data_IF_921663611994
#
_entry.id   IF_921663611994
#
_cell.length_a   1.000
_cell.length_b   1.000
_cell.length_c   1.000
_cell.angle_alpha   90.00
_cell.angle_beta   90.00
_cell.angle_gamma   90.00
#
_symmetry.space_group_name_H-M   'P 1'
#
loop_
_entity.id
_entity.type
_entity.pdbx_description
1 polymer ?
#
# COMPACT_ATOMS: atom_id res chain seq x y z
N UNK A 1 -9.18 46.98 20.30
CA UNK A 1 -8.82 46.76 18.76
C UNK A 1 -7.58 46.05 18.55
N UNK A 2 -7.03 45.84 19.74
CA UNK A 2 -5.53 44.67 19.53
C UNK A 2 -5.57 43.34 19.42
N UNK A 3 -6.89 42.82 20.34
CA UNK A 3 -7.24 41.27 20.52
C UNK A 3 -7.27 40.43 19.12
N UNK A 4 -8.30 41.81 18.44
CA UNK A 4 -8.76 40.57 17.05
C UNK A 4 -7.76 40.48 16.17
N UNK A 5 -6.87 41.39 16.13
CA UNK A 5 -5.44 41.74 15.13
C UNK A 5 -4.49 40.28 15.71
N UNK A 6 -4.22 40.38 16.73
CA UNK A 6 -3.79 39.30 17.11
C UNK A 6 -4.45 37.70 16.52
N UNK A 7 -5.42 37.24 17.28
CA UNK A 7 -6.61 36.50 16.73
C UNK A 7 -5.68 36.15 15.09
N UNK A 8 -5.95 37.24 14.09
CA UNK A 8 -6.01 37.18 13.10
C UNK A 8 -4.56 36.71 12.28
N UNK A 9 -3.56 37.29 13.11
CA UNK A 9 -2.07 36.34 12.85
C UNK A 9 -1.70 35.18 13.25
N UNK A 10 -3.00 34.67 13.96
CA UNK A 10 -2.64 33.24 14.50
C UNK A 10 -3.35 31.96 13.91
N UNK A 11 -4.51 32.57 13.41
CA UNK A 11 -5.87 31.77 12.59
C UNK A 11 -4.79 31.32 11.61
N UNK A 12 -4.41 32.17 10.88
CA UNK A 12 -3.77 31.32 9.71
C UNK A 12 -2.73 30.36 9.62
N UNK A 13 -1.79 30.71 10.62
CA UNK A 13 -0.59 29.45 10.58
C UNK A 13 -1.13 28.49 11.18
N UNK A 14 -2.35 28.38 12.08
CA UNK A 14 -3.12 27.35 12.90
C UNK A 14 -3.80 26.33 11.91
N UNK A 15 -4.64 27.24 11.33
CA UNK A 15 -5.34 26.61 10.31
C UNK A 15 -3.89 25.72 9.24
N UNK A 16 -3.53 26.65 8.76
CA UNK A 16 -2.28 25.67 7.60
C UNK A 16 -1.60 24.56 8.74
N UNK A 17 -1.28 24.53 10.08
CA UNK A 17 -0.81 23.09 10.60
C UNK A 17 -1.77 22.29 10.70
N UNK A 18 -3.15 22.89 10.78
CA UNK A 18 -3.94 21.81 11.49
C UNK A 18 -4.28 20.89 9.83
N UNK A 19 -4.35 21.83 8.92
CA UNK A 19 -4.90 21.14 7.35
C UNK A 19 -3.92 20.02 7.29
N UNK A 20 -2.53 20.59 7.17
CA UNK A 20 -0.97 19.91 6.84
C UNK A 20 -0.79 18.82 7.98
N UNK A 21 -1.34 18.72 9.12
CA UNK A 21 -1.36 17.53 10.17
C UNK A 21 -2.77 16.77 9.39
N UNK A 22 -3.91 17.10 9.12
CA UNK A 22 -5.32 16.32 8.35
C UNK A 22 -4.98 15.49 7.77
N UNK A 23 -3.88 16.57 6.23
CA UNK A 23 -3.06 15.60 5.24
C UNK A 23 -2.36 14.79 5.42
N UNK A 24 -1.09 14.62 6.35
CA UNK A 24 -0.69 13.80 6.75
C UNK A 24 -1.37 12.27 7.91
N UNK A 25 -2.00 12.75 8.27
CA UNK A 25 -3.08 11.93 9.14
C UNK A 25 -4.17 10.89 7.79
N UNK A 26 -4.67 11.51 7.20
CA UNK A 26 -5.74 11.02 6.13
C UNK A 26 -4.84 10.21 4.89
N UNK A 27 -3.85 10.90 4.86
CA UNK A 27 -3.06 10.12 3.73
C UNK A 27 -1.75 9.05 4.53
N UNK A 28 -1.17 8.60 5.52
CA UNK A 28 -0.70 7.84 6.27
C UNK A 28 -0.16 7.09 5.37
N UNK A 29 -0.66 5.74 4.85
CA UNK A 29 -0.47 4.67 4.13
C UNK A 29 0.61 5.37 3.03
N UNK A 30 0.12 5.90 2.38
CA UNK A 30 0.60 6.78 0.67
C UNK A 30 1.88 7.74 0.95
N UNK A 31 2.20 8.02 2.09
CA UNK A 31 3.30 9.14 2.80
C UNK A 31 4.03 7.72 3.19
N UNK A 32 4.15 7.25 3.70
CA UNK A 32 4.75 6.00 4.65
C UNK A 32 5.11 4.76 3.88
N UNK A 33 4.78 4.77 2.55
CA UNK A 33 4.96 3.72 1.60
C UNK A 33 6.32 3.42 0.84
N UNK A 34 6.84 1.98 1.18
CA UNK A 34 8.22 1.15 0.81
C UNK A 34 8.14 1.06 -0.74
N UNK A 35 8.91 1.10 -1.31
CA UNK A 35 9.55 0.31 -2.58
C UNK A 35 10.34 -1.09 -2.16
N UNK A 36 9.50 -1.70 -2.36
CA UNK A 36 10.01 -3.54 -2.46
C UNK A 36 10.22 -3.94 -3.71
N UNK A 37 11.70 -4.14 -3.94
CA UNK A 37 12.24 -4.91 -5.28
C UNK A 37 12.55 -6.57 -4.66
N UNK A 38 11.49 -7.33 -5.55
CA UNK A 38 12.36 -9.05 -4.61
C UNK A 38 11.66 -9.48 -5.44
N UNK A 39 12.10 -10.99 -5.09
CA UNK A 39 11.64 -12.26 -5.61
C UNK A 39 10.51 -12.70 -4.72
N UNK A 40 8.99 -13.45 -5.08
CA UNK A 40 8.22 -13.57 -4.63
C UNK A 40 8.50 -14.93 -4.42
N UNK A 41 8.49 -15.31 -2.57
CA UNK A 41 8.60 -16.67 -2.22
C UNK A 41 6.98 -16.97 -2.10
N UNK A 42 6.20 -16.46 -1.31
CA UNK A 42 4.30 -16.57 -1.80
C UNK A 42 3.41 -16.06 -2.10
N UNK A 43 2.72 -16.70 -2.67
CA UNK A 43 1.22 -15.41 -3.67
C UNK A 43 0.30 -16.23 -3.21
N UNK A 44 -0.42 -16.14 -2.68
CA UNK A 44 -1.65 -17.22 -2.15
C UNK A 44 -2.81 -16.05 -2.45
N UNK A 45 -3.98 -16.80 -2.79
CA UNK A 45 -5.38 -16.29 -3.64
C UNK A 45 -6.38 -16.68 -2.10
N UNK A 46 -6.37 -15.70 -1.56
CA UNK A 46 -7.22 -15.72 0.06
C UNK A 46 -8.55 -15.21 -0.54
N UNK A 47 -9.54 -16.33 -0.22
CA UNK A 47 -11.33 -15.98 -0.36
C UNK A 47 -11.61 -15.31 0.68
N UNK A 48 -11.74 -14.20 0.39
CA UNK A 48 -12.60 -12.93 1.76
C UNK A 48 -13.78 -14.03 2.17
N UNK A 49 -13.66 -13.22 3.36
CA UNK A 49 -14.87 -13.83 4.40
C UNK A 49 -16.10 -13.63 3.87
N UNK A 50 -17.17 -14.96 3.35
CA UNK A 50 -18.32 -14.61 2.82
C UNK A 50 -19.64 -13.88 4.13
N UNK A 51 -19.34 -13.13 3.55
CA UNK A 51 -20.69 -12.16 4.74
C UNK A 51 -22.05 -12.93 4.04
N UNK A 52 -22.15 -14.12 5.06
CA UNK A 52 -23.71 -14.36 4.81
C UNK A 52 -24.53 -13.82 5.54
N UNK A 53 -24.93 -12.25 4.58
CA UNK A 53 -26.10 -12.09 5.02
C UNK A 53 -27.31 -12.94 3.99
N UNK A 54 -28.36 -13.17 4.99
CA UNK A 54 -29.46 -13.22 5.06
C UNK A 54 -30.30 -13.55 3.63
N UNK A 55 -30.89 -14.84 3.98
CA UNK A 55 -31.96 -15.30 3.29
C UNK A 55 -32.64 -14.38 2.26
N UNK A 56 -31.84 -15.18 0.92
CA UNK A 56 -32.64 -14.82 -0.21
C UNK A 56 -31.93 -14.84 -1.49
N UNK A 57 -32.31 -16.06 -2.43
CA UNK A 57 -31.66 -16.40 -3.89
C UNK A 57 -30.45 -15.40 -4.36
N UNK A 58 -29.76 -14.61 -3.65
CA UNK A 58 -28.76 -13.38 -4.66
C UNK A 58 -27.77 -14.85 -4.53
N UNK A 59 -27.09 -14.95 -5.87
CA UNK A 59 -26.02 -15.50 -5.86
C UNK A 59 -24.58 -14.37 -5.68
N UNK A 60 -24.04 -14.97 -4.51
CA UNK A 60 -22.82 -14.12 -3.55
C UNK A 60 -21.81 -14.53 -4.77
N UNK A 61 -21.50 -12.84 -5.16
CA UNK A 61 -20.72 -12.25 -6.25
C UNK A 61 -18.99 -12.99 -5.54
N UNK A 62 -18.85 -14.27 -6.60
CA UNK A 62 -17.45 -15.39 -5.76
C UNK A 62 -16.35 -14.30 -6.14
N UNK A 63 -16.12 -12.74 -6.88
CA UNK A 63 -15.31 -12.52 -6.92
C UNK A 63 -14.27 -11.28 -5.80
N UNK A 64 -14.71 -11.60 -4.55
CA UNK A 64 -13.95 -10.69 -3.41
C UNK A 64 -13.17 -11.75 -3.23
N UNK A 65 -11.60 -11.41 -3.27
CA UNK A 65 -10.46 -11.87 -2.94
C UNK A 65 -9.28 -11.00 -2.78
N UNK A 66 -9.25 -11.46 -1.61
CA UNK A 66 -7.55 -10.87 -1.88
C UNK A 66 -6.32 -11.73 -1.82
N UNK A 67 -5.20 -11.05 -2.07
CA UNK A 67 -3.84 -12.03 -2.23
C UNK A 67 -3.32 -11.85 -0.62
N UNK A 68 -2.46 -12.91 -0.38
CA UNK A 68 -1.76 -13.06 0.91
C UNK A 68 -0.40 -13.08 0.05
N UNK A 69 0.77 -12.07 0.15
CA UNK A 69 2.03 -12.41 -0.91
C UNK A 69 3.18 -11.94 0.50
N UNK A 70 4.22 -12.41 -0.16
CA UNK A 70 5.55 -12.79 0.66
C UNK A 70 6.51 -12.59 -0.58
N UNK A 71 6.89 -11.40 -0.31
CA UNK A 71 8.05 -10.69 -1.17
C UNK A 71 9.91 -10.88 -0.49
N UNK A 72 10.37 -11.51 -0.71
CA UNK A 72 12.00 -10.80 -0.44
C UNK A 72 12.67 -10.32 -1.00
N UNK A 73 12.70 -9.28 -0.52
CA UNK A 73 13.86 -7.94 -0.84
C UNK A 73 15.00 -8.05 -1.45
N UNK A 74 15.60 -8.06 -2.54
CA UNK A 74 16.66 -8.12 -2.54
C UNK A 74 17.87 -7.28 -2.19
N UNK A 75 17.38 -6.04 -1.89
CA UNK A 75 18.77 -5.36 -0.85
C UNK A 75 19.33 -5.96 0.09
N UNK A 76 18.07 -6.07 1.47
CA UNK A 76 18.20 -6.36 2.29
C UNK A 76 17.55 -7.55 3.06
N UNK A 77 17.57 -8.72 1.96
CA UNK A 77 16.94 -10.01 2.45
C UNK A 77 15.74 -10.14 3.41
N UNK A 78 15.07 -9.06 3.60
CA UNK A 78 14.23 -9.60 4.20
C UNK A 78 12.53 -9.94 3.69
N UNK A 79 12.07 -10.78 4.51
CA UNK A 79 10.98 -11.16 3.99
C UNK A 79 9.55 -9.82 4.48
N UNK A 80 9.05 -9.49 3.52
CA UNK A 80 7.95 -8.43 3.61
C UNK A 80 6.67 -9.37 3.04
N UNK A 81 5.95 -9.32 4.29
CA UNK A 81 4.55 -9.56 4.27
C UNK A 81 3.35 -8.75 3.90
N UNK A 82 2.51 -8.77 2.94
CA UNK A 82 1.32 -7.70 2.91
C UNK A 82 -0.01 -8.60 2.15
N UNK A 83 -1.04 -8.21 2.98
CA UNK A 83 -2.43 -8.38 1.73
C UNK A 83 -2.44 -7.35 1.09
N UNK A 84 -2.91 -7.66 -0.16
CA UNK A 84 -3.83 -7.14 -1.65
C UNK A 84 -4.87 -7.51 -2.51
N UNK A 85 -5.43 -6.41 -2.61
CA UNK A 85 -6.92 -6.44 -3.27
C UNK A 85 -6.48 -6.22 -4.74
N UNK A 86 -5.41 -5.95 -5.11
CA UNK A 86 -4.97 -6.13 -6.63
C UNK A 86 -4.89 -6.99 -7.03
N UNK A 87 -5.63 -7.49 -8.20
CA UNK A 87 -6.02 -8.40 -9.19
C UNK A 87 -4.75 -9.06 -9.92
N UNK A 88 -3.80 -7.49 -9.80
CA UNK A 88 -2.40 -8.21 -11.01
C UNK A 88 -1.50 -9.21 -10.43
N UNK A 89 -1.77 -9.37 -8.91
CA UNK A 89 -1.15 -10.29 -8.06
C UNK A 89 -1.30 -11.96 -8.79
N UNK A 90 -2.69 -11.94 -9.32
CA UNK A 90 -3.04 -13.17 -9.85
C UNK A 90 -1.89 -13.61 -10.96
N UNK A 91 -1.58 -12.81 -11.63
CA UNK A 91 -0.25 -13.00 -12.62
C UNK A 91 1.40 -13.22 -12.21
N UNK A 92 0.95 -13.31 -10.87
CA UNK A 92 2.47 -13.64 -10.25
C UNK A 92 2.76 -14.46 -9.91
N UNK A 93 3.73 -15.72 -10.53
CA UNK A 93 4.34 -16.52 -9.91
C UNK A 93 5.37 -16.66 -8.48
N UNK A 94 5.44 -17.85 -7.90
CA UNK A 94 7.04 -18.14 -7.18
C UNK A 94 8.02 -17.99 -7.76
N UNK A 95 8.57 -17.36 -7.01
CA UNK A 95 10.32 -17.15 -8.18
C UNK A 95 10.01 -15.65 -8.85
N UNK A 96 8.91 -15.18 -9.70
CA UNK A 96 9.45 -14.08 -10.05
C UNK A 96 9.78 -12.75 -9.69
N UNK A 97 10.21 -11.66 -10.33
CA UNK A 97 10.97 -11.17 -8.96
C UNK A 97 9.63 -9.58 -9.91
N UNK A 98 9.50 -8.95 -8.93
CA UNK A 98 8.55 -7.71 -8.38
C UNK A 98 9.09 -6.86 -8.08
N UNK A 99 8.61 -5.56 -8.65
CA UNK A 99 8.39 -4.38 -7.96
C UNK A 99 7.31 -3.43 -7.32
N UNK A 100 7.03 -3.71 -5.93
CA UNK A 100 5.45 -3.85 -5.31
C UNK A 100 6.00 -2.44 -4.21
N UNK A 101 4.55 -1.35 -4.50
CA UNK A 101 4.85 -0.64 -3.54
C UNK A 101 4.19 -0.95 -1.98
N UNK A 102 4.49 -1.02 -1.08
CA UNK A 102 4.12 -1.65 0.49
C UNK A 102 3.57 -0.35 1.13
N UNK A 103 2.50 -0.32 1.55
CA UNK A 103 1.60 0.89 2.10
C UNK A 103 1.45 0.21 3.33
N UNK A 104 2.27 0.92 4.87
CA UNK A 104 1.83 0.24 5.86
C UNK A 104 0.39 0.78 6.22
N UNK A 105 -0.05 0.29 7.04
CA UNK A 105 -1.64 0.89 7.63
C UNK A 105 -1.31 1.43 8.59
N UNK A 106 -1.78 2.68 9.17
CA UNK A 106 -2.12 3.59 9.75
C UNK A 106 -2.12 2.97 11.25
N UNK A 107 -1.04 3.61 12.39
CA UNK A 107 -1.20 2.71 13.61
C UNK A 107 -2.24 2.74 14.96
N UNK A 108 -3.02 3.60 14.38
CA UNK A 108 -4.58 3.72 15.30
C UNK A 108 -6.01 3.16 14.20
N UNK A 109 -5.29 2.06 13.14
CA UNK A 109 -6.37 1.22 12.89
C UNK A 109 -5.39 -0.48 13.01
N UNK A 110 -6.20 -0.51 14.44
CA UNK A 110 -5.64 -1.56 14.74
C UNK A 110 -6.33 -3.25 14.49
N UNK A 111 -7.73 -2.66 14.43
CA UNK A 111 -8.74 -3.63 13.59
C UNK A 111 -8.97 -3.63 12.47
N UNK A 112 -8.30 -3.48 11.68
CA UNK A 112 -8.58 -3.70 10.34
C UNK A 112 -7.14 -4.33 9.48
N UNK A 113 -6.18 -5.00 11.04
CA UNK A 113 -4.84 -5.19 10.64
C UNK A 113 -5.48 -7.00 10.47
N UNK A 114 -4.94 -7.24 9.40
CA UNK A 114 -5.84 -8.39 9.12
C UNK A 114 -4.06 -9.16 9.76
N UNK A 115 -3.82 -10.51 8.91
CA UNK A 115 -2.27 -10.99 9.49
C UNK A 115 -1.01 -10.45 9.31
N UNK A 116 -1.45 -8.85 8.29
CA UNK A 116 -0.20 -8.39 7.96
C UNK A 116 -0.02 -7.09 7.93
N UNK A 117 1.11 -6.20 8.22
CA UNK A 117 1.18 -4.60 8.66
C UNK A 117 1.07 -3.94 7.44
N UNK A 118 0.71 -4.74 5.98
CA UNK A 118 1.04 -4.00 5.09
C UNK A 118 -0.26 -4.24 3.72
N UNK A 119 -0.42 -2.89 2.94
CA UNK A 119 -1.27 -3.76 1.70
C UNK A 119 -0.03 -3.36 0.41
N UNK A 120 -0.37 -4.57 0.28
CA UNK A 120 0.68 -3.99 -1.47
C UNK A 120 -0.25 -3.84 -2.97
N UNK A 121 0.68 -2.83 -3.63
CA UNK A 121 0.10 -2.94 -4.97
C UNK A 121 1.18 -3.39 -6.02
N UNK A 122 1.07 -4.03 -7.02
CA UNK A 122 2.07 -4.57 -7.89
C UNK A 122 2.21 -3.73 -8.87
N UNK A 123 3.78 -3.28 -9.07
CA UNK A 123 3.51 -2.29 -10.22
C UNK A 123 4.45 -2.53 -11.43
N UNK A 124 5.31 -3.72 -10.88
CA UNK A 124 5.96 -4.26 -12.37
C UNK A 124 6.53 -6.22 -11.81
N UNK A 125 6.05 -6.57 -12.79
CA UNK A 125 6.56 -7.95 -12.73
C UNK A 125 7.47 -8.92 -14.01
N UNK A 126 8.18 -9.35 -13.66
CA UNK A 126 9.39 -9.96 -14.40
C UNK A 126 9.45 -11.59 -13.72
N UNK A 127 10.08 -12.36 -14.93
CA UNK A 127 10.57 -13.39 -15.20
C UNK A 127 11.54 -13.87 -13.96
N UNK A 128 12.51 -12.76 -14.26
CA UNK A 128 13.98 -13.04 -13.21
C UNK A 128 13.97 -11.88 -12.87
N UNK A 129 15.14 -11.65 -11.55
CA UNK A 129 15.55 -10.70 -11.37
C UNK A 129 16.44 -9.87 -11.69
N UNK A 130 17.50 -10.73 -12.80
CA UNK A 130 18.19 -9.65 -13.86
C UNK A 130 17.28 -8.68 -14.99
N UNK A 131 16.34 -8.55 -15.03
CA UNK A 131 15.35 -7.72 -15.98
C UNK A 131 14.99 -6.23 -15.25
N UNK A 132 15.28 -6.57 -13.82
CA UNK A 132 14.99 -5.48 -12.91
C UNK A 132 15.91 -4.37 -13.38
N UNK A 133 15.43 -3.26 -13.63
CA UNK A 133 16.13 -1.74 -13.79
C UNK A 133 16.61 -1.74 -12.81
N UNK A 134 18.24 -1.39 -12.86
CA UNK A 134 19.05 -1.04 -11.28
C UNK A 134 18.56 0.49 -11.02
N UNK A 135 18.10 1.02 -12.07
CA UNK A 135 17.70 2.45 -12.29
C UNK A 135 17.54 3.19 -10.79
N UNK A 136 18.02 4.03 -10.09
CA UNK A 136 17.60 4.69 -9.07
C UNK A 136 17.62 6.57 -8.86
N UNK A 137 17.17 6.77 -10.36
CA UNK A 137 16.91 8.13 -10.24
C UNK A 137 16.08 9.07 -10.24
N UNK A 138 16.34 9.99 -9.97
CA UNK A 138 14.60 10.65 -9.35
C UNK A 138 13.97 10.88 -10.11
N UNK A 139 14.25 10.30 -12.06
CA UNK A 139 12.79 10.36 -12.18
C UNK A 139 11.97 9.55 -11.80
N UNK A 140 12.90 7.64 -11.64
CA UNK A 140 12.02 6.77 -11.00
C UNK A 140 11.53 7.14 -9.66
N UNK A 141 12.40 7.36 -8.61
CA UNK A 141 11.75 8.30 -7.52
C UNK A 141 10.07 8.81 -7.53
N UNK A 142 10.05 10.11 -8.46
CA UNK A 142 9.32 10.91 -8.90
C UNK A 142 7.83 10.00 -9.36
N UNK A 143 7.71 9.16 -10.35
CA UNK A 143 7.25 7.74 -10.67
C UNK A 143 6.66 7.09 -9.73
N UNK A 144 7.74 6.28 -8.70
CA UNK A 144 7.42 5.63 -7.50
C UNK A 144 6.34 6.10 -6.84
N UNK A 145 6.76 7.51 -6.31
CA UNK A 145 5.74 8.84 -5.77
C UNK A 145 4.47 8.48 -6.13
N UNK A 146 4.28 9.39 -7.19
CA UNK A 146 3.28 8.95 -7.95
C UNK A 146 2.14 7.29 -8.23
N UNK A 147 2.74 6.39 -7.78
CA UNK A 147 2.62 5.20 -8.57
C UNK A 147 2.70 4.58 -10.17
N UNK A 148 3.00 5.36 -10.72
CA UNK A 148 3.24 5.46 -12.34
C UNK A 148 4.34 4.40 -12.66
N UNK A 149 3.25 3.48 -13.67
CA UNK A 149 4.87 2.79 -14.32
C UNK A 149 5.57 3.28 -15.31
#
# INVERSE_FOLDING_TARGET
MTYINLLKKWILPTVVVALLGWFFFANWSFVFKSKIIGEVVASERVAGPLAIVGSGNQVLNPQIFSFSVAVKDLKTGEIHMASSEDRQWAAVSKGNCVVAAFFPYPPWRMLDKGMTNHNARLLRNFSSCDQVPKEDGFVEKLKFFFLMN
#
